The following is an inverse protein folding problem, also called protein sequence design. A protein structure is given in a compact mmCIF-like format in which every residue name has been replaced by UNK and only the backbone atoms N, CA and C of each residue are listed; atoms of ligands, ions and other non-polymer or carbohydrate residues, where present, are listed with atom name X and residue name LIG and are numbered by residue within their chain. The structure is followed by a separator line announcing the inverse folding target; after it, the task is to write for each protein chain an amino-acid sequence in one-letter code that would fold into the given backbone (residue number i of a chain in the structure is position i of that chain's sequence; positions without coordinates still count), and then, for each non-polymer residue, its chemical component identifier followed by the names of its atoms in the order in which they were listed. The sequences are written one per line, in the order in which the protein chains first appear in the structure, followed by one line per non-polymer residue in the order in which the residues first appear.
data_IF_339485494128
#
_entry.id   IF_339485494128
#
_cell.length_a   1.000
_cell.length_b   1.000
_cell.length_c   1.000
_cell.angle_alpha   90.00
_cell.angle_beta   90.00
_cell.angle_gamma   90.00
#
_symmetry.space_group_name_H-M   'P 1'
#
loop_
_entity.id
_entity.type
_entity.pdbx_description
1 polymer ?
#
# COMPACT_ATOMS: atom_id res chain seq x y z
N UNK A 1 2.61 -14.52 -15.42
CA UNK A 1 2.03 -13.25 -14.97
C UNK A 1 2.56 -12.38 -14.62
N UNK A 2 2.29 -11.12 -14.46
CA UNK A 2 2.48 -9.93 -14.19
C UNK A 2 2.83 -9.36 -12.98
N UNK A 3 3.81 -8.74 -12.58
CA UNK A 3 3.94 -7.85 -11.15
C UNK A 3 4.08 -6.46 -11.28
N UNK A 4 4.12 -5.54 -9.99
CA UNK A 4 4.44 -4.92 -9.66
C UNK A 4 4.93 -4.25 -8.94
N UNK A 5 6.73 -3.89 -9.42
CA UNK A 5 7.75 -4.43 -8.10
C UNK A 5 8.48 -2.43 -8.21
N UNK A 6 8.29 -2.43 -6.65
CA UNK A 6 9.03 -1.04 -6.33
C UNK A 6 9.90 -1.56 -5.16
N UNK A 7 10.97 -0.21 -5.32
CA UNK A 7 11.72 -0.43 -3.89
C UNK A 7 12.10 0.91 -3.44
N UNK A 8 11.39 1.32 -1.77
CA UNK A 8 12.01 2.48 -1.29
C UNK A 8 12.88 2.32 -0.09
N UNK A 9 13.55 3.86 0.09
CA UNK A 9 14.09 3.57 1.35
C UNK A 9 13.87 4.67 2.22
N UNK A 10 13.33 4.33 3.28
CA UNK A 10 12.37 5.51 4.55
C UNK A 10 13.87 5.42 5.40
N UNK A 11 14.22 6.47 6.25
CA UNK A 11 14.67 7.25 7.36
C UNK A 11 14.05 7.22 8.75
N UNK A 12 13.80 5.66 8.63
CA UNK A 12 13.13 5.16 9.70
C UNK A 12 13.30 3.83 10.62
N UNK A 13 12.99 3.67 11.50
CA UNK A 13 12.96 2.43 12.08
C UNK A 13 11.96 1.21 11.44
N UNK A 14 11.94 0.11 11.09
CA UNK A 14 11.12 -0.65 10.59
C UNK A 14 9.64 -0.98 11.31
N UNK A 15 10.01 -1.10 12.53
CA UNK A 15 8.62 -0.65 13.12
C UNK A 15 7.72 0.44 12.88
N UNK A 16 8.22 1.81 12.82
CA UNK A 16 7.11 2.97 12.34
C UNK A 16 6.64 2.62 11.56
N UNK A 17 7.62 1.86 10.22
CA UNK A 17 7.22 1.65 8.75
C UNK A 17 5.88 0.65 8.60
N UNK A 18 6.12 -0.56 9.27
CA UNK A 18 4.83 -1.25 9.91
C UNK A 18 3.96 -0.76 10.33
N UNK A 19 4.08 0.25 11.39
CA UNK A 19 2.80 0.43 12.41
C UNK A 19 2.00 1.45 10.99
N UNK A 20 2.91 1.97 9.97
CA UNK A 20 2.11 2.76 8.90
C UNK A 20 1.24 1.69 8.22
N UNK A 21 1.77 0.40 7.88
CA UNK A 21 1.30 -0.35 7.00
C UNK A 21 0.40 -0.81 7.70
N UNK A 22 -0.10 -1.30 8.83
CA UNK A 22 -0.64 -2.31 9.40
C UNK A 22 -2.09 -1.33 10.45
N UNK A 23 -1.78 -0.10 10.52
CA UNK A 23 -2.36 0.20 11.46
C UNK A 23 -3.34 1.06 10.38
N UNK A 24 -4.87 1.24 10.91
CA UNK A 24 -5.64 2.41 10.30
C UNK A 24 -5.30 4.14 10.21
N UNK A 25 -4.69 3.74 11.62
CA UNK A 25 -4.56 5.07 11.55
C UNK A 25 -2.99 5.46 10.83
N UNK A 26 -2.36 4.93 10.75
CA UNK A 26 -1.19 4.80 9.68
C UNK A 26 -1.51 4.94 8.16
N UNK A 27 -2.97 4.11 7.61
CA UNK A 27 -2.86 3.93 6.44
C UNK A 27 -4.00 4.86 6.00
N UNK A 28 -4.36 5.83 6.86
CA UNK A 28 -5.34 6.96 6.52
C UNK A 28 -4.17 8.15 6.53
N UNK A 29 -3.07 8.18 6.65
CA UNK A 29 -1.94 8.96 6.55
C UNK A 29 -1.24 9.03 5.53
N UNK A 30 -1.12 8.33 4.40
CA UNK A 30 -0.48 7.84 3.42
C UNK A 30 -1.28 7.18 1.86
N UNK A 31 -1.95 6.68 2.51
CA UNK A 31 -3.16 6.15 1.82
C UNK A 31 -4.25 6.89 1.00
N UNK A 32 -5.28 6.74 2.18
CA UNK A 32 -6.49 7.21 1.58
C UNK A 32 -7.41 7.63 3.48
N UNK A 33 -7.92 8.55 3.15
CA UNK A 33 -8.60 8.99 4.47
C UNK A 33 -9.86 8.53 4.71
N UNK A 34 -10.29 8.11 3.63
CA UNK A 34 -11.30 6.76 3.67
C UNK A 34 -11.02 5.63 3.78
N UNK A 35 -10.11 4.80 4.86
CA UNK A 35 -9.54 3.63 5.23
C UNK A 35 -10.47 3.42 7.01
N UNK A 36 -11.00 2.11 6.33
CA UNK A 36 -11.74 1.29 7.62
C UNK A 36 -11.29 0.09 8.00
N UNK A 37 -11.74 -0.99 8.92
CA UNK A 37 -11.57 -2.45 9.40
C UNK A 37 -9.58 -2.32 10.29
N UNK A 38 -9.37 -3.40 9.93
CA UNK A 38 -8.51 -4.30 11.21
C UNK A 38 -7.31 -4.52 10.26
N UNK A 39 -6.63 -3.92 10.16
CA UNK A 39 -4.80 -3.80 9.45
C UNK A 39 -3.77 -5.49 10.62
N UNK A 40 -3.90 -4.60 11.44
CA UNK A 40 -3.21 -5.49 12.56
C UNK A 40 -3.40 -6.87 13.15
N UNK A 41 -4.87 -6.88 12.89
CA UNK A 41 -4.86 -8.68 12.94
C UNK A 41 -5.22 -9.43 12.04
N UNK A 42 -4.36 -11.01 12.27
CA UNK A 42 -4.59 -11.78 10.94
C UNK A 42 -6.32 -12.11 10.39
N UNK A 43 -6.35 -12.38 9.41
CA UNK A 43 -7.64 -12.12 8.73
C UNK A 43 -8.39 -11.25 8.54
N UNK A 44 -7.77 -10.53 9.40
CA UNK A 44 -8.50 -8.66 9.19
C UNK A 44 -8.71 -8.53 8.08
N UNK A 45 -10.02 -7.25 7.93
CA UNK A 45 -10.29 -7.14 6.68
C UNK A 45 -9.95 -5.36 6.43
N UNK A 46 -9.66 -4.53 5.73
CA UNK A 46 -9.12 -3.41 5.43
C UNK A 46 -9.90 -2.94 4.28
N UNK A 47 -10.73 -1.78 4.64
CA UNK A 47 -11.79 -1.10 3.10
C UNK A 47 -10.90 0.34 2.68
N UNK A 48 -10.65 0.09 1.77
CA UNK A 48 -10.41 1.46 1.15
C UNK A 48 -11.39 2.22 0.09
N UNK A 49 -11.60 3.68 0.66
CA UNK A 49 -12.94 3.98 -0.56
C UNK A 49 -11.78 5.55 -1.03
N UNK A 50 -12.16 5.51 -2.47
CA UNK A 50 -11.57 6.30 -3.34
C UNK A 50 -12.66 7.33 -3.91
N UNK A 51 -12.94 8.52 -4.71
CA UNK A 51 -14.20 8.67 -5.00
C UNK A 51 -14.89 7.70 -6.48
N UNK A 52 -13.69 7.06 -7.04
CA UNK A 52 -14.05 6.74 -8.00
C UNK A 52 -14.41 4.91 -7.82
N UNK A 53 -14.90 4.93 -6.17
CA UNK A 53 -14.68 2.80 -6.05
C UNK A 53 -14.05 2.85 -4.58
N UNK A 54 -13.78 1.43 -4.52
CA UNK A 54 -12.91 1.30 -3.61
C UNK A 54 -12.47 -0.41 -3.71
N UNK A 55 -11.66 -0.86 -2.69
CA UNK A 55 -11.14 -2.36 -2.80
C UNK A 55 -11.49 -2.86 -1.18
N UNK A 56 -11.55 -4.05 -1.21
CA UNK A 56 -11.30 -4.71 0.69
C UNK A 56 -10.06 -5.89 0.47
N UNK A 57 -9.39 -5.03 1.27
CA UNK A 57 -8.17 -6.23 1.40
C UNK A 57 -8.20 -7.22 2.47
N UNK A 58 -7.93 -8.30 2.79
CA UNK A 58 -7.35 -9.52 3.77
C UNK A 58 -6.13 -8.99 4.24
N UNK A 59 -5.86 -9.10 5.44
CA UNK A 59 -4.21 -9.44 5.56
C UNK A 59 -4.41 -11.34 5.97
N UNK A 60 -3.49 -11.63 5.24
CA UNK A 60 -2.81 -13.11 5.06
C UNK A 60 -1.35 -13.57 5.43
N UNK A 61 -0.71 -11.89 6.16
CA UNK A 61 0.63 -12.51 6.67
C UNK A 61 0.66 -11.13 7.58
N UNK A 62 1.58 -11.30 8.49
CA UNK A 62 1.82 -10.26 9.34
C UNK A 62 3.19 -10.91 9.89
N UNK A 63 4.49 -10.54 9.98
CA UNK A 63 5.44 -10.37 10.79
C UNK A 63 6.04 -9.03 11.21
N UNK A 64 6.00 -8.83 12.55
CA UNK A 64 6.21 -7.26 13.22
C UNK A 64 7.68 -6.75 12.33
N UNK A 65 7.49 -5.73 11.93
CA UNK A 65 8.40 -4.86 11.70
C UNK A 65 9.47 -5.99 10.27
N UNK A 66 9.16 -6.74 10.02
CA UNK A 66 9.54 -8.00 9.04
C UNK A 66 9.01 -7.86 7.43
N UNK A 67 7.37 -7.87 7.75
CA UNK A 67 6.24 -8.60 6.28
C UNK A 67 5.00 -7.87 6.56
N UNK A 68 4.04 -8.04 5.60
CA UNK A 68 2.45 -7.73 5.53
C UNK A 68 2.67 -7.64 4.37
N UNK A 69 1.50 -8.60 4.40
CA UNK A 69 0.51 -9.34 3.19
C UNK A 69 -0.86 -9.52 2.70
N UNK A 70 -1.01 -9.04 2.06
CA UNK A 70 -3.05 -8.40 1.77
C UNK A 70 -3.06 -9.27 0.20
N UNK A 71 -4.22 -9.88 0.77
CA UNK A 71 -5.02 -10.69 -0.81
C UNK A 71 -6.34 -9.57 -0.99
N UNK A 72 -6.38 -8.77 -2.54
CA UNK A 72 -7.67 -8.53 -2.44
C UNK A 72 -8.75 -9.37 -3.00
N UNK A 73 -9.78 -8.59 -2.15
CA UNK A 73 -11.02 -9.76 -1.65
C UNK A 73 -12.65 -9.38 -2.49
N UNK A 74 -12.32 -7.69 -2.96
CA UNK A 74 -13.31 -7.20 -3.24
C UNK A 74 -12.42 -5.96 -4.13
N UNK A 75 -13.33 -5.39 -4.84
CA UNK A 75 -12.76 -4.57 -5.83
C UNK A 75 -12.42 -4.60 -7.39
N UNK A 76 -11.98 -3.77 -8.74
CA UNK A 76 -11.51 -4.22 -9.53
C UNK A 76 -11.82 -5.52 -9.81
N UNK A 77 -11.86 -6.21 -10.73
CA UNK A 77 -12.00 -7.26 -11.34
C UNK A 77 -10.02 -8.13 -11.78
N UNK A 78 -9.61 -7.18 -11.94
CA UNK A 78 -8.03 -6.98 -12.38
C UNK A 78 -6.98 -7.18 -10.79
N UNK A 79 -7.91 -6.68 -10.09
CA UNK A 79 -7.29 -6.89 -8.37
C UNK A 79 -7.36 -8.36 -7.60
N UNK A 80 -8.83 -8.35 -7.97
CA UNK A 80 -9.40 -9.89 -6.96
C UNK A 80 -8.56 -10.71 -6.68
N UNK A 81 -8.02 -11.12 -5.98
CA UNK A 81 -6.99 -12.64 -6.06
C UNK A 81 -5.68 -12.00 -6.10
N UNK A 82 -5.24 -10.51 -6.52
CA UNK A 82 -3.74 -10.17 -6.36
C UNK A 82 -3.41 -10.36 -4.67
N UNK A 83 -1.94 -10.18 -4.97
CA UNK A 83 -1.59 -9.61 -3.01
C UNK A 83 -0.58 -8.92 -3.33
N UNK A 84 -1.34 -7.54 -2.40
CA UNK A 84 0.03 -6.77 -2.21
C UNK A 84 0.95 -6.93 -0.70
N UNK A 85 2.12 -7.11 -1.07
CA UNK A 85 3.52 -7.60 -0.50
C UNK A 85 3.83 -6.49 0.06
N UNK A 86 4.54 -6.40 1.02
CA UNK A 86 5.49 -5.49 1.96
C UNK A 86 6.65 -6.52 2.67
N UNK A 87 7.78 -6.38 2.22
CA UNK A 87 9.16 -6.78 2.40
C UNK A 87 9.82 -5.39 3.62
N UNK A 88 10.15 -5.35 5.12
CA UNK A 88 10.67 -4.66 5.36
C UNK A 88 12.41 -5.12 5.47
N UNK A 89 13.31 -4.68 5.45
CA UNK A 89 14.72 -5.20 5.67
C UNK A 89 15.53 -3.59 5.84
N UNK A 90 15.97 -3.76 7.19
CA UNK A 90 17.00 -2.51 7.51
C UNK A 90 18.58 -2.36 6.80
N UNK A 91 18.82 -1.44 6.20
CA UNK A 91 20.17 -1.39 6.03
C UNK A 91 20.75 0.34 6.10
N UNK A 92 21.05 0.18 7.34
CA UNK A 92 21.79 1.25 8.28
C UNK A 92 20.76 1.92 8.90
N UNK A 93 20.78 3.08 8.76
CA UNK A 93 19.69 4.68 9.30
C UNK A 93 18.32 4.30 8.76
N UNK A 94 18.61 3.34 7.36
CA UNK A 94 17.34 3.29 6.51
C UNK A 94 16.37 2.14 6.72
N UNK A 95 15.55 2.06 6.36
CA UNK A 95 14.38 0.45 6.29
C UNK A 95 14.23 0.75 4.76
N UNK A 96 14.37 -0.34 3.81
CA UNK A 96 14.14 -0.63 2.90
C UNK A 96 12.98 -1.30 3.01
N UNK A 97 12.02 -0.79 1.91
CA UNK A 97 10.49 -1.48 1.32
C UNK A 97 10.73 -2.41 0.19
N UNK A 98 10.45 -3.12 -0.11
CA UNK A 98 10.03 -3.85 -0.71
C UNK A 98 8.65 -4.19 -1.57
N UNK A 99 8.30 -3.34 -2.16
CA UNK A 99 6.79 -3.54 -2.59
C UNK A 99 6.29 -4.24 -3.39
N UNK A 100 5.54 -5.22 -3.15
CA UNK A 100 5.05 -5.78 -4.60
C UNK A 100 3.62 -5.96 -5.03
N UNK A 101 3.50 -5.69 -5.95
CA UNK A 101 1.79 -6.22 -6.24
C UNK A 101 1.84 -7.21 -7.20
N UNK A 102 1.30 -8.23 -7.15
CA UNK A 102 1.26 -9.69 -7.62
C UNK A 102 0.52 -10.24 -7.81
N UNK A 103 0.27 -11.32 -8.94
CA UNK A 103 -0.42 -11.82 -9.59
C UNK A 103 -1.38 -11.66 -10.46
N UNK A 104 -0.95 -10.40 -10.80
CA UNK A 104 -1.81 -9.88 -12.60
C UNK A 104 -1.85 -10.87 -13.39
N UNK A 105 -3.15 -11.26 -13.95
CA UNK A 105 -3.39 -11.81 -14.97
C UNK A 105 -2.96 -11.10 -15.91
N UNK A 106 -2.64 -9.89 -16.80
CA UNK A 106 -2.06 -9.71 -18.16
C UNK A 106 -1.87 -7.73 -17.36
N UNK A 107 -0.74 -7.69 -18.44
CA UNK A 107 -0.03 -6.44 -18.04
C UNK A 107 -1.33 -5.41 -18.95
N UNK A 108 -2.54 -5.11 -18.48
CA UNK A 108 -3.67 -4.47 -18.88
C UNK A 108 -3.08 -2.68 -18.98
N UNK A 109 -3.87 -1.41 -19.82
CA UNK A 109 -3.22 -0.23 -19.45
C UNK A 109 -3.64 -0.38 -18.19
N UNK A 110 -5.17 -0.12 -16.79
CA UNK A 110 -5.12 -0.39 -15.54
C UNK A 110 -3.96 -0.70 -14.81
N UNK A 111 -3.24 -1.60 -15.16
CA UNK A 111 -1.59 -1.91 -14.59
C UNK A 111 -0.70 -1.19 -14.31
N UNK A 112 -0.54 -0.41 -15.44
CA UNK A 112 0.18 0.80 -15.83
C UNK A 112 0.10 1.79 -15.21
N UNK A 113 -1.26 2.27 -15.27
CA UNK A 113 -1.65 3.37 -13.95
C UNK A 113 -1.66 2.69 -12.74
N UNK A 114 -1.79 1.84 -12.53
CA UNK A 114 -1.66 1.15 -11.22
C UNK A 114 -0.37 1.45 -10.61
N UNK A 115 0.79 1.17 -11.60
CA UNK A 115 1.96 0.81 -11.33
C UNK A 115 2.69 2.58 -10.79
N UNK A 116 1.85 3.26 -11.55
CA UNK A 116 2.03 4.74 -11.47
C UNK A 116 1.83 5.34 -9.98
N UNK A 117 0.57 4.93 -9.69
CA UNK A 117 -0.24 5.26 -8.08
C UNK A 117 0.72 4.77 -6.93
N UNK A 118 1.13 3.13 -7.17
CA UNK A 118 1.95 2.98 -6.04
C UNK A 118 3.33 3.60 -6.19
N UNK A 119 4.00 4.40 -7.19
CA UNK A 119 5.05 4.99 -6.66
C UNK A 119 4.64 5.94 -6.18
N UNK A 120 4.11 6.97 -6.35
CA UNK A 120 3.01 7.95 -5.75
C UNK A 120 2.75 7.83 -4.22
N UNK A 121 2.15 6.80 -3.92
CA UNK A 121 1.55 6.78 -2.75
C UNK A 121 3.13 5.96 -1.93
N UNK A 122 3.35 5.06 -2.65
CA UNK A 122 5.31 4.86 -1.81
C UNK A 122 5.98 5.85 -1.12
N UNK A 123 5.74 7.21 -2.22
CA UNK A 123 6.47 8.43 -1.61
C UNK A 123 5.69 8.92 -0.68
N UNK A 124 4.34 9.24 -0.83
CA UNK A 124 3.50 9.56 0.49
C UNK A 124 3.92 8.84 1.77
N UNK A 125 3.79 7.70 1.73
CA UNK A 125 4.13 6.57 3.22
C UNK A 125 5.72 7.20 3.63
N UNK A 126 6.51 7.23 2.47
CA UNK A 126 8.17 8.14 3.09
C UNK A 126 7.94 9.25 3.63
N UNK A 127 7.26 9.85 3.58
CA UNK A 127 7.21 11.42 3.54
C UNK A 127 6.20 11.33 5.17
N UNK A 128 4.95 10.51 4.89
CA UNK A 128 4.49 10.26 5.94
C UNK A 128 5.66 10.19 7.84
N UNK A 129 5.90 8.99 7.29
CA UNK A 129 7.19 8.21 8.67
C UNK A 129 8.45 9.13 8.83
N UNK A 130 8.78 10.01 7.61
CA UNK A 130 9.97 10.99 8.02
C UNK A 130 9.64 12.04 8.55
N UNK A 131 8.29 12.65 7.90
CA UNK A 131 8.26 14.27 8.85
C UNK A 131 6.72 14.32 9.41
N UNK A 132 5.97 13.37 9.48
CA UNK A 132 4.72 13.11 9.90
C UNK A 132 3.29 13.32 9.44
N UNK A 133 3.92 13.89 8.00
CA UNK A 133 3.00 14.32 6.55
C UNK A 133 3.00 13.55 5.65
N UNK A 134 1.76 12.83 5.03
CA UNK A 134 1.83 12.33 4.11
C UNK A 134 1.03 12.77 2.79
N UNK A 135 0.64 12.00 1.67
CA UNK A 135 -0.34 12.57 0.47
C UNK A 135 -1.77 11.60 0.76
N UNK A 136 -2.45 10.84 1.48
CA UNK A 136 -3.15 10.69 0.60
C UNK A 136 -4.34 11.40 0.38
N UNK A 137 -5.24 10.03 -0.79
CA UNK A 137 -6.20 10.65 -1.00
C UNK A 137 -7.60 11.17 0.21
N UNK A 138 -8.22 12.17 -0.51
CA UNK A 138 -8.05 12.97 -1.83
C UNK A 138 -6.65 13.93 -2.24
N UNK A 139 -5.54 14.21 -1.51
CA UNK A 139 -4.65 15.17 -1.31
C UNK A 139 -3.64 14.62 -2.10
N UNK A 140 -3.59 13.59 -2.74
CA UNK A 140 -2.66 12.94 -3.63
C UNK A 140 -2.29 13.42 -4.91
N UNK A 141 -0.81 12.77 -5.26
CA UNK A 141 -1.10 13.38 -6.78
C UNK A 141 -1.68 12.48 -7.83
N UNK A 142 -2.19 13.55 -8.39
CA UNK A 142 -3.51 13.41 -9.37
C UNK A 142 -2.40 12.87 -10.66
N UNK A 143 -3.21 11.75 -10.92
CA UNK A 143 -2.27 11.28 -12.76
C UNK A 143 -3.41 10.94 -13.64
N UNK A 144 -4.55 10.87 -13.16
CA UNK A 144 -5.66 10.34 -13.94
C UNK A 144 -5.86 11.95 -14.88
N UNK A 145 -6.71 11.96 -15.85
CA UNK A 145 -7.12 12.38 -17.03
C UNK A 145 -8.75 12.70 -16.85
N UNK A 146 -9.71 11.76 -15.78
CA UNK A 146 -10.52 11.86 -15.78
C UNK A 146 -10.83 12.22 -14.65
N UNK A 147 -11.62 13.74 -15.11
CA UNK A 147 -12.09 14.71 -14.03
C UNK A 147 -13.53 14.08 -13.55
#
# INVERSE_FOLDING_TARGET
MADILHRVGIESPAAEVYTALTTTGGLTGWWTADTQGEGDGLGGVLRFRFEAGGFDMKVVELRPAEHVRWEVVDGPEEWIGTHVDWNLGRAGDRTIVLFKHEGWREPVPFMHHCSTKWATYLMSLKSLVETGKGAPHPHDVKIDDWD
#
